data_IF_020568395009
#
_entry.id   IF_020568395009
#
_cell.length_a   1.000
_cell.length_b   1.000
_cell.length_c   1.000
_cell.angle_alpha   90.00
_cell.angle_beta   90.00
_cell.angle_gamma   90.00
#
_symmetry.space_group_name_H-M   'P 1'
#
loop_
_entity.id
_entity.type
_entity.pdbx_description
1 polymer ?
#
# COMPACT_ATOMS: atom_id res chain seq x y z
N UNK A 1 6.93 27.70 -3.72
CA UNK A 1 5.88 27.52 -3.32
C UNK A 1 5.02 29.13 -3.92
N UNK A 2 5.00 29.15 -4.93
CA UNK A 2 3.98 30.05 -5.73
C UNK A 2 2.79 29.38 -6.85
N UNK A 3 1.88 29.79 -5.84
CA UNK A 3 0.52 29.24 -6.76
C UNK A 3 -0.82 29.03 -5.75
N UNK A 4 0.10 29.00 -4.24
CA UNK A 4 -1.11 28.50 -2.98
C UNK A 4 -1.91 30.45 -3.25
N UNK A 5 -3.21 30.70 -2.97
CA UNK A 5 -4.39 31.87 -2.52
C UNK A 5 -3.28 32.11 -1.34
N UNK A 6 -3.55 33.37 -1.07
CA UNK A 6 -2.76 34.06 0.16
C UNK A 6 -3.88 33.80 1.62
N UNK A 7 -4.69 33.38 1.24
CA UNK A 7 -5.81 33.12 2.35
C UNK A 7 -6.11 31.95 2.72
N UNK A 8 -5.63 31.09 2.13
CA UNK A 8 -5.20 29.60 2.41
C UNK A 8 -3.81 29.29 3.44
N UNK A 9 -2.61 30.26 2.74
CA UNK A 9 -1.51 29.93 3.51
C UNK A 9 -1.59 31.00 4.76
N UNK A 10 -2.23 31.98 4.80
CA UNK A 10 -2.55 32.39 6.34
C UNK A 10 -3.96 31.64 7.18
N UNK A 11 -4.49 31.30 6.63
CA UNK A 11 -5.51 30.13 7.68
C UNK A 11 -4.24 28.80 8.07
N UNK A 12 -3.79 28.60 7.34
CA UNK A 12 -2.65 27.41 7.18
C UNK A 12 -1.67 27.85 8.09
N UNK A 13 -0.76 29.15 8.15
CA UNK A 13 -0.09 29.05 9.17
C UNK A 13 -0.98 30.11 10.28
N UNK A 14 -2.21 30.09 10.68
CA UNK A 14 -3.34 30.48 11.84
C UNK A 14 -3.24 28.95 12.66
N UNK A 15 -3.59 28.24 11.46
CA UNK A 15 -3.52 26.53 12.23
C UNK A 15 -2.27 25.97 12.86
N UNK A 16 -0.93 26.14 11.77
CA UNK A 16 0.14 25.83 12.30
C UNK A 16 0.66 26.25 13.65
N UNK A 17 0.52 27.85 13.40
CA UNK A 17 0.97 28.75 14.75
C UNK A 17 -0.08 28.39 15.81
N UNK A 18 -1.32 27.75 15.94
CA UNK A 18 -1.56 27.24 16.59
C UNK A 18 -1.57 25.78 17.50
N UNK A 19 -1.13 25.14 16.69
CA UNK A 19 -0.57 23.85 16.51
C UNK A 19 0.72 23.70 17.55
N UNK A 20 1.65 24.97 17.01
CA UNK A 20 2.75 24.90 17.61
C UNK A 20 2.74 25.19 19.10
N UNK A 21 1.98 25.95 19.10
CA UNK A 21 1.93 26.66 20.48
C UNK A 21 1.23 25.28 21.46
N UNK A 22 0.72 24.51 21.28
CA UNK A 22 0.34 23.10 22.17
C UNK A 22 1.48 22.38 21.94
N UNK A 23 2.40 22.27 21.28
CA UNK A 23 3.70 21.24 21.34
C UNK A 23 3.09 20.41 20.80
N UNK A 24 2.37 19.94 20.29
CA UNK A 24 1.56 18.81 19.24
C UNK A 24 1.97 17.79 18.36
N UNK A 25 3.08 18.76 17.38
CA UNK A 25 3.27 18.03 16.42
C UNK A 25 4.76 18.51 15.55
N UNK A 26 5.69 17.52 15.25
CA UNK A 26 6.94 17.45 15.29
C UNK A 26 6.70 18.41 13.70
N UNK A 27 7.48 19.09 13.11
CA UNK A 27 7.78 19.34 11.92
C UNK A 27 7.72 18.49 10.84
N UNK A 28 8.22 17.11 11.08
CA UNK A 28 7.99 16.24 9.82
C UNK A 28 6.48 15.77 9.69
N UNK A 29 5.71 16.29 10.15
CA UNK A 29 4.06 15.50 10.22
C UNK A 29 3.41 16.37 10.03
N UNK A 30 3.80 17.44 9.93
CA UNK A 30 3.24 18.72 8.69
C UNK A 30 3.11 18.19 7.20
N UNK A 31 4.47 17.77 7.30
CA UNK A 31 4.25 17.49 5.71
C UNK A 31 3.82 16.15 4.92
N UNK A 32 3.45 15.17 6.28
CA UNK A 32 2.73 14.06 6.25
C UNK A 32 1.03 14.56 5.97
N UNK A 33 0.77 15.15 7.04
CA UNK A 33 -1.06 16.46 7.12
C UNK A 33 -1.05 16.93 5.77
N UNK A 34 0.19 17.58 5.36
CA UNK A 34 0.33 18.60 3.68
C UNK A 34 -0.23 17.40 2.86
N UNK A 35 0.65 16.06 2.66
CA UNK A 35 0.54 15.16 2.04
C UNK A 35 -0.64 14.04 1.61
N UNK A 36 -1.35 13.94 2.64
CA UNK A 36 -2.50 13.51 3.18
C UNK A 36 -3.89 14.93 2.31
N UNK A 37 -3.47 16.38 2.93
CA UNK A 37 -4.63 16.99 1.43
C UNK A 37 -4.65 17.19 0.55
N UNK A 38 -3.10 17.25 0.12
CA UNK A 38 -2.96 17.22 -1.17
C UNK A 38 -3.70 16.23 -2.27
N UNK A 39 -3.57 14.94 -1.90
CA UNK A 39 -4.22 13.72 -2.53
C UNK A 39 -5.68 14.37 -3.37
N UNK A 40 -6.18 15.57 -2.93
CA UNK A 40 -7.68 15.82 -3.33
C UNK A 40 -7.94 16.78 -4.25
N UNK A 41 -7.35 17.50 -4.88
CA UNK A 41 -7.18 18.55 -6.33
C UNK A 41 -6.23 17.72 -6.79
N UNK A 42 -6.94 17.61 -8.43
CA UNK A 42 -6.52 17.66 -9.30
C UNK A 42 -5.70 19.51 -9.71
N UNK A 43 -4.29 19.41 -10.36
CA UNK A 43 -3.90 19.23 -11.26
C UNK A 43 -2.62 19.15 -11.91
N UNK A 44 -2.10 18.52 -13.14
CA UNK A 44 -1.26 18.20 -13.59
C UNK A 44 0.13 19.01 -13.56
N UNK A 45 0.80 19.05 -12.22
CA UNK A 45 2.38 18.78 -12.72
C UNK A 45 3.10 18.37 -10.99
N UNK A 46 4.41 18.05 -11.73
CA UNK A 46 4.98 16.69 -10.55
C UNK A 46 5.85 17.62 -9.52
N UNK A 47 5.78 16.91 -8.15
CA UNK A 47 6.64 16.38 -7.00
C UNK A 47 6.73 14.91 -6.17
N UNK A 48 7.56 14.81 -6.78
CA UNK A 48 7.62 13.28 -6.14
C UNK A 48 7.43 13.37 -4.77
N UNK A 49 6.70 12.45 -3.45
CA UNK A 49 7.39 12.35 -2.34
C UNK A 49 8.17 11.27 -1.93
N UNK A 50 9.71 12.09 -1.61
CA UNK A 50 10.31 11.00 -0.53
C UNK A 50 9.63 10.58 0.77
N UNK A 51 9.90 10.15 1.48
CA UNK A 51 9.58 9.46 3.01
C UNK A 51 8.37 8.62 3.04
N UNK A 52 8.07 7.54 2.16
CA UNK A 52 7.12 6.15 2.95
C UNK A 52 8.21 4.86 3.05
N UNK A 53 8.96 4.85 4.12
CA UNK A 53 9.94 3.95 4.30
C UNK A 53 9.71 3.93 6.13
N UNK A 54 9.41 2.43 6.44
CA UNK A 54 8.41 2.18 7.42
C UNK A 54 8.22 0.43 7.31
N UNK A 55 9.68 -0.15 7.04
CA UNK A 55 9.34 -1.38 6.82
C UNK A 55 11.32 -2.16 6.14
N UNK A 56 12.18 -1.41 7.20
CA UNK A 56 13.46 -1.82 6.58
C UNK A 56 14.69 -2.09 8.25
N UNK A 57 14.54 -3.31 8.54
CA UNK A 57 15.37 -3.22 9.82
C UNK A 57 16.86 -2.58 9.44
N UNK A 58 17.57 -2.04 9.87
CA UNK A 58 18.35 -1.39 9.65
C UNK A 58 20.30 -1.98 9.90
N UNK A 59 20.21 -3.34 9.82
CA UNK A 59 21.23 -3.85 9.84
C UNK A 59 21.73 -4.95 9.32
N UNK A 60 22.16 -4.67 7.95
CA UNK A 60 23.05 -5.29 7.01
C UNK A 60 23.91 -4.52 6.09
N UNK A 61 25.21 -3.15 6.28
CA UNK A 61 25.50 -2.98 6.09
C UNK A 61 27.00 -3.48 5.95
N UNK A 62 27.49 -4.61 5.30
CA UNK A 62 29.02 -4.87 4.60
C UNK A 62 29.12 -5.09 3.38
N UNK A 63 29.95 -4.07 2.93
CA UNK A 63 30.40 -3.85 1.29
C UNK A 63 31.33 -5.23 1.62
N UNK A 64 30.81 -5.98 0.37
CA UNK A 64 31.72 -7.46 -0.31
C UNK A 64 31.26 -7.37 -2.07
N UNK A 65 32.06 -7.18 -2.77
CA UNK A 65 32.49 -7.27 -3.79
C UNK A 65 31.26 -8.71 -5.00
N UNK A 66 30.43 -8.67 -5.46
CA UNK A 66 29.54 -9.70 -6.22
C UNK A 66 30.14 -11.00 -6.22
N UNK A 67 29.85 -11.93 -5.69
CA UNK A 67 30.80 -13.22 -5.66
C UNK A 67 29.11 -14.21 -5.86
N UNK A 68 29.58 -15.13 -6.85
CA UNK A 68 28.71 -16.18 -6.91
C UNK A 68 29.46 -17.29 -5.98
N UNK A 69 29.03 -17.20 -4.59
CA UNK A 69 29.75 -18.12 -3.46
C UNK A 69 28.62 -19.06 -2.43
N UNK A 70 28.29 -20.13 -2.64
CA UNK A 70 27.51 -21.24 -2.01
C UNK A 70 27.08 -21.33 -0.93
N UNK A 71 26.89 -20.00 -0.25
CA UNK A 71 25.64 -20.12 1.16
C UNK A 71 24.99 -19.26 1.42
N UNK A 72 23.77 -19.22 -0.15
CA UNK A 72 22.09 -18.69 -0.39
C UNK A 72 21.27 -20.09 -0.79
N UNK A 73 20.46 -20.17 -0.40
CA UNK A 73 19.66 -21.77 -1.50
C UNK A 73 19.69 -21.54 -2.73
N UNK A 74 20.47 -22.84 -3.62
CA UNK A 74 20.59 -23.26 -4.82
C UNK A 74 19.34 -22.24 -5.70
N UNK A 75 19.54 -21.18 -6.41
CA UNK A 75 19.15 -20.53 -7.91
C UNK A 75 18.68 -19.28 -6.95
N UNK A 76 18.65 -18.70 -6.24
CA UNK A 76 18.77 -17.05 -5.34
C UNK A 76 19.91 -16.46 -5.78
N UNK A 77 19.39 -15.14 -7.15
CA UNK A 77 20.29 -13.81 -6.76
C UNK A 77 19.33 -12.83 -6.66
N UNK A 78 20.57 -11.95 -6.08
CA UNK A 78 20.47 -10.47 -5.72
C UNK A 78 21.32 -9.36 -5.99
N UNK A 79 21.06 -8.35 -6.94
CA UNK A 79 22.03 -7.89 -7.51
C UNK A 79 21.88 -7.15 -8.65
N UNK A 80 23.07 -6.20 -9.51
CA UNK A 80 23.09 -5.72 -10.35
C UNK A 80 22.88 -6.85 -11.57
N UNK A 81 22.05 -6.47 -12.89
CA UNK A 81 22.41 -7.28 -13.88
C UNK A 81 23.62 -7.24 -14.67
N UNK A 82 24.16 -8.56 -15.11
CA UNK A 82 25.76 -8.67 -15.71
C UNK A 82 25.36 -9.75 -17.21
N UNK A 83 25.89 -9.62 -17.56
CA UNK A 83 26.29 -11.10 -18.91
C UNK A 83 26.16 -12.58 -17.92
N UNK A 84 27.07 -12.70 -17.23
CA UNK A 84 27.01 -13.80 -16.58
C UNK A 84 25.58 -13.74 -15.65
N UNK A 85 25.13 -13.14 -15.11
CA UNK A 85 23.49 -13.46 -14.18
C UNK A 85 22.55 -13.88 -15.86
N UNK A 86 22.42 -12.98 -16.80
CA UNK A 86 21.66 -13.37 -17.87
C UNK A 86 22.01 -14.93 -18.51
N UNK A 87 22.63 -15.02 -18.55
CA UNK A 87 23.31 -16.44 -18.69
C UNK A 87 22.77 -17.73 -17.47
N UNK A 88 23.22 -17.16 -16.41
CA UNK A 88 22.40 -18.40 -15.44
C UNK A 88 20.73 -18.68 -15.21
N UNK A 89 20.19 -17.14 -15.61
CA UNK A 89 18.93 -16.87 -15.79
C UNK A 89 18.28 -17.88 -17.25
N UNK A 90 18.78 -17.57 -18.61
CA UNK A 90 19.12 -18.53 -19.51
C UNK A 90 19.25 -19.90 -19.42
N UNK A 91 19.62 -20.18 -18.46
CA UNK A 91 19.88 -21.49 -18.43
C UNK A 91 19.04 -22.18 -17.31
N UNK A 92 18.16 -21.49 -16.47
CA UNK A 92 17.53 -21.88 -15.97
C UNK A 92 18.03 -22.24 -14.55
N UNK A 93 19.34 -22.01 -14.32
CA UNK A 93 19.62 -21.81 -12.63
C UNK A 93 19.55 -21.19 -11.67
N UNK A 94 18.36 -20.15 -11.87
CA UNK A 94 17.82 -18.81 -11.23
C UNK A 94 16.68 -19.15 -11.26
N UNK A 95 16.19 -19.26 -9.75
CA UNK A 95 14.51 -19.66 -9.01
C UNK A 95 14.03 -18.55 -8.74
N UNK A 96 15.04 -17.55 -8.15
CA UNK A 96 14.54 -16.26 -7.37
C UNK A 96 15.56 -15.21 -7.98
N UNK A 97 15.06 -13.86 -8.97
CA UNK A 97 16.06 -13.20 -9.03
C UNK A 97 15.11 -11.69 -8.44
N UNK A 98 16.10 -11.14 -8.37
CA UNK A 98 16.20 -9.96 -7.00
C UNK A 98 17.08 -8.66 -7.79
N UNK A 99 16.32 -8.01 -8.76
CA UNK A 99 17.07 -6.60 -9.43
C UNK A 99 16.86 -5.18 -8.43
N UNK A 100 15.83 -5.41 -7.42
CA UNK A 100 15.72 -4.11 -7.02
C UNK A 100 16.05 -2.76 -6.98
N UNK A 101 15.90 -1.84 -7.44
CA UNK A 101 16.67 -0.49 -7.26
C UNK A 101 17.73 -0.22 -7.91
N UNK A 102 17.71 -1.15 -9.22
CA UNK A 102 18.82 -1.47 -10.50
C UNK A 102 18.50 -0.51 -12.00
N UNK A 103 19.28 -0.27 -12.48
CA UNK A 103 19.57 0.70 -13.41
C UNK A 103 19.45 -0.58 -14.62
N UNK A 104 18.66 -1.10 -15.54
CA UNK A 104 19.28 -2.07 -16.30
C UNK A 104 19.26 -0.97 -17.89
N UNK A 105 20.85 -1.88 -17.95
CA UNK A 105 22.01 -1.07 -18.95
C UNK A 105 20.86 -1.38 -20.12
N UNK A 106 21.11 -0.64 -21.44
CA UNK A 106 20.32 -0.65 -22.30
C UNK A 106 21.12 -1.82 -23.38
N UNK A 107 21.80 -2.12 -23.35
CA UNK A 107 22.64 -3.02 -23.72
C UNK A 107 22.24 -4.02 -23.24
N UNK A 108 21.89 -4.25 -21.96
CA UNK A 108 21.43 -5.86 -21.62
C UNK A 108 20.00 -6.51 -21.70
N UNK A 109 18.90 -4.72 -22.17
CA UNK A 109 17.38 -5.65 -21.96
C UNK A 109 16.94 -6.42 -23.00
N UNK A 110 17.11 -6.37 -23.86
CA UNK A 110 16.85 -7.73 -24.96
C UNK A 110 17.50 -8.72 -24.43
N UNK A 111 18.42 -9.17 -23.47
CA UNK A 111 18.95 -10.23 -22.99
C UNK A 111 18.53 -10.43 -22.21
N UNK A 112 17.98 -9.41 -21.11
CA UNK A 112 17.15 -9.93 -19.98
C UNK A 112 15.40 -10.19 -20.49
N UNK A 113 15.24 -9.73 -21.65
CA UNK A 113 14.11 -9.76 -22.02
C UNK A 113 13.70 -11.68 -22.43
N UNK A 114 14.74 -11.77 -23.46
CA UNK A 114 15.03 -13.23 -24.27
C UNK A 114 15.11 -14.30 -23.05
N UNK A 115 16.14 -13.79 -21.97
CA UNK A 115 16.31 -14.92 -21.17
C UNK A 115 15.36 -15.08 -19.74
N UNK A 116 14.31 -14.12 -19.64
CA UNK A 116 12.92 -14.55 -19.18
C UNK A 116 12.10 -14.93 -19.94
N UNK A 117 11.74 -14.91 -21.22
CA UNK A 117 10.82 -15.26 -22.61
C UNK A 117 11.52 -16.42 -22.87
N UNK A 118 12.73 -17.45 -22.76
CA UNK A 118 13.31 -18.79 -22.66
C UNK A 118 12.76 -19.75 -22.43
N UNK A 119 11.73 -19.40 -21.41
CA UNK A 119 10.89 -20.58 -20.77
C UNK A 119 11.59 -21.27 -19.74
N UNK A 120 12.77 -21.05 -19.72
CA UNK A 120 13.51 -22.09 -19.04
C UNK A 120 13.85 -22.25 -17.33
N UNK A 121 12.87 -21.59 -16.88
CA UNK A 121 12.98 -21.42 -15.58
C UNK A 121 11.81 -22.11 -14.71
N UNK A 122 12.11 -22.78 -13.66
CA UNK A 122 11.50 -22.72 -12.86
C UNK A 122 10.95 -21.21 -11.52
N UNK A 123 11.16 -20.40 -12.32
CA UNK A 123 11.20 -18.86 -11.38
C UNK A 123 10.10 -18.95 -10.90
N UNK A 124 10.31 -18.90 -9.07
CA UNK A 124 9.50 -18.95 -8.11
C UNK A 124 9.19 -17.46 -7.73
N UNK A 125 10.38 -16.43 -7.74
CA UNK A 125 10.33 -15.13 -7.65
C UNK A 125 10.83 -14.42 -8.00
N UNK A 126 10.46 -13.02 -8.85
CA UNK A 126 11.01 -11.89 -9.49
C UNK A 126 10.53 -10.48 -8.88
N UNK A 127 11.54 -9.92 -8.34
CA UNK A 127 11.44 -8.36 -7.89
C UNK A 127 12.58 -7.89 -8.93
N UNK A 128 11.80 -6.71 -8.98
CA UNK A 128 12.54 -5.04 -9.92
C UNK A 128 12.12 -4.35 -9.24
N UNK A 129 11.83 -4.22 -8.28
CA UNK A 129 10.98 -2.85 -7.25
C UNK A 129 12.17 -1.69 -8.07
N UNK A 130 11.70 -0.44 -8.11
CA UNK A 130 12.67 0.58 -8.22
C UNK A 130 13.12 0.33 -9.50
N UNK A 131 13.13 -0.55 -10.57
CA UNK A 131 14.02 -0.46 -11.57
C UNK A 131 13.92 0.45 -12.07
N UNK A 132 14.86 1.14 -13.23
CA UNK A 132 15.08 1.68 -14.24
C UNK A 132 14.91 1.04 -15.56
N UNK A 133 13.82 0.91 -16.49
CA UNK A 133 14.04 -0.11 -17.43
C UNK A 133 14.60 0.57 -18.88
N UNK A 134 14.48 2.42 -18.90
CA UNK A 134 15.38 3.41 -19.66
C UNK A 134 14.15 2.96 -20.84
N UNK A 135 13.34 3.07 -20.52
CA UNK A 135 12.14 2.75 -21.33
C UNK A 135 10.86 1.66 -21.14
N UNK A 136 9.75 1.84 -21.68
CA UNK A 136 8.52 1.14 -21.50
C UNK A 136 8.86 -0.67 -21.15
N UNK A 137 8.63 -1.14 -20.76
CA UNK A 137 8.39 -2.50 -20.43
C UNK A 137 7.07 -3.14 -20.09
N UNK A 138 6.33 -4.10 -20.94
CA UNK A 138 5.04 -4.87 -21.06
C UNK A 138 5.19 -5.78 -19.80
N UNK A 139 4.39 -5.96 -18.67
CA UNK A 139 3.94 -7.17 -17.84
C UNK A 139 3.77 -8.81 -18.07
N UNK A 140 3.32 -8.60 -19.88
CA UNK A 140 3.18 -9.73 -20.82
C UNK A 140 4.89 -10.65 -20.54
N UNK A 141 5.55 -9.44 -21.40
CA UNK A 141 6.90 -9.59 -21.46
C UNK A 141 7.74 -10.07 -20.99
N UNK A 142 7.59 -10.21 -18.93
CA UNK A 142 7.98 -10.58 -17.83
C UNK A 142 7.66 -12.09 -17.21
N UNK A 143 6.46 -11.69 -17.24
CA UNK A 143 5.65 -12.83 -16.68
C UNK A 143 4.61 -13.96 -17.55
N UNK A 144 4.44 -13.48 -18.60
CA UNK A 144 3.89 -14.42 -19.81
C UNK A 144 3.72 -16.20 -19.93
N UNK A 145 5.22 -16.46 -19.20
CA UNK A 145 5.56 -17.40 -19.39
C UNK A 145 5.83 -18.67 -18.05
N UNK A 146 6.68 -17.74 -17.36
CA UNK A 146 6.45 -18.69 -15.69
C UNK A 146 5.00 -19.09 -14.98
N UNK A 147 4.89 -20.18 -14.97
CA UNK A 147 3.76 -20.51 -14.17
C UNK A 147 3.90 -21.10 -13.12
N UNK A 148 5.22 -21.14 -12.02
CA UNK A 148 5.88 -21.17 -11.21
C UNK A 148 6.01 -19.84 -10.24
N UNK A 149 5.49 -18.61 -10.70
CA UNK A 149 5.89 -17.68 -9.86
C UNK A 149 4.94 -17.76 -9.09
N UNK A 150 5.49 -17.84 -7.87
CA UNK A 150 4.56 -17.15 -6.44
C UNK A 150 4.84 -15.83 -6.05
N UNK A 151 5.88 -15.25 -6.35
CA UNK A 151 6.18 -13.78 -5.69
C UNK A 151 6.61 -13.05 -7.06
N UNK A 152 5.49 -12.20 -7.15
CA UNK A 152 6.21 -10.63 -8.30
C UNK A 152 6.28 -9.51 -7.61
N UNK A 153 6.91 -8.87 -8.16
CA UNK A 153 7.31 -7.14 -7.00
C UNK A 153 7.97 -6.47 -7.91
N UNK A 154 6.85 -5.29 -8.51
CA UNK A 154 7.34 -4.47 -9.53
C UNK A 154 7.16 -3.13 -8.68
N UNK A 155 6.87 -2.96 -7.64
CA UNK A 155 6.21 -1.73 -6.78
C UNK A 155 7.70 -0.50 -7.19
N UNK A 156 6.80 0.56 -7.78
CA UNK A 156 7.34 1.85 -8.12
C UNK A 156 7.81 2.12 -9.20
N UNK A 157 8.18 0.89 -10.52
CA UNK A 157 8.64 0.87 -11.62
C UNK A 157 7.58 1.80 -12.32
N UNK A 158 7.98 3.06 -12.68
CA UNK A 158 6.98 4.08 -13.22
C UNK A 158 6.71 3.74 -15.04
N UNK A 159 7.68 2.66 -15.51
CA UNK A 159 7.62 2.57 -16.63
C UNK A 159 6.84 0.93 -17.00
N UNK A 160 6.92 0.56 -15.98
CA UNK A 160 5.81 -0.98 -16.71
C UNK A 160 4.39 -0.56 -16.83
N UNK A 161 4.20 -1.23 -17.79
CA UNK A 161 2.85 -1.40 -18.87
C UNK A 161 2.13 -2.52 -18.60
N UNK A 162 0.94 -2.76 -19.01
CA UNK A 162 0.70 -4.10 -19.04
C UNK A 162 -0.80 -4.63 -18.26
N UNK A 163 -1.46 -5.11 -18.65
CA UNK A 163 -2.79 -5.68 -18.03
C UNK A 163 -2.78 -6.08 -17.09
N UNK A 164 -3.27 -6.58 -15.88
CA UNK A 164 -3.86 -7.50 -14.82
C UNK A 164 -3.72 -8.85 -15.75
N UNK A 165 -4.76 -8.85 -16.70
CA UNK A 165 -5.38 -10.47 -17.44
C UNK A 165 -3.74 -11.22 -17.52
N UNK A 166 -2.79 -10.20 -17.62
CA UNK A 166 -1.45 -11.34 -18.29
C UNK A 166 -1.48 -12.17 -16.74
N UNK A 167 -1.38 -11.90 -15.27
CA UNK A 167 -1.16 -12.55 -13.96
C UNK A 167 -2.63 -13.50 -14.15
N UNK A 168 -3.55 -13.72 -15.33
CA UNK A 168 -4.71 -14.81 -14.55
C UNK A 168 -4.08 -15.98 -14.66
N UNK A 169 -2.99 -16.55 -15.41
CA UNK A 169 -2.55 -18.13 -15.62
C UNK A 169 -1.45 -18.44 -14.50
N UNK A 170 -0.92 -17.23 -13.80
CA UNK A 170 0.13 -17.58 -12.52
C UNK A 170 -0.63 -18.16 -11.36
N UNK A 171 -1.45 -18.92 -11.26
CA UNK A 171 -2.30 -19.47 -10.20
C UNK A 171 -1.58 -19.83 -8.88
N UNK A 172 -0.12 -19.99 -8.97
CA UNK A 172 0.70 -19.90 -7.77
C UNK A 172 1.07 -18.57 -7.20
N UNK A 173 0.78 -17.88 -7.80
CA UNK A 173 0.95 -16.45 -7.04
C UNK A 173 0.41 -16.50 -5.64
N UNK A 174 1.33 -15.94 -4.70
CA UNK A 174 0.98 -15.22 -3.35
C UNK A 174 1.44 -14.01 -3.30
N UNK A 175 2.25 -13.76 -3.80
CA UNK A 175 2.99 -11.89 -3.54
C UNK A 175 2.43 -11.24 -4.66
N UNK A 176 1.59 -10.28 -4.83
CA UNK A 176 1.79 -9.71 -6.01
C UNK A 176 1.63 -8.20 -5.61
N UNK A 177 2.91 -7.51 -5.75
CA UNK A 177 3.53 -6.17 -5.47
C UNK A 177 3.51 -4.99 -6.89
N UNK A 178 2.29 -4.62 -7.33
CA UNK A 178 2.51 -3.74 -8.31
C UNK A 178 2.44 -1.96 -7.84
N UNK A 179 2.66 -1.54 -6.36
CA UNK A 179 2.65 -0.60 -5.87
C UNK A 179 2.74 0.73 -6.51
N UNK A 180 2.32 1.78 -7.16
CA UNK A 180 2.46 2.75 -7.83
C UNK A 180 3.64 2.41 -9.33
N UNK A 181 2.76 1.33 -9.67
CA UNK A 181 2.54 1.12 -11.04
C UNK A 181 1.41 1.66 -12.09
N UNK A 182 1.74 3.20 -12.23
CA UNK A 182 1.04 3.88 -12.57
C UNK A 182 0.54 3.72 -14.08
N UNK A 183 1.06 2.92 -14.41
CA UNK A 183 0.92 2.71 -16.59
C UNK A 183 0.32 1.26 -16.40
N UNK A 184 0.08 0.50 -14.95
CA UNK A 184 -0.79 -0.89 -15.02
C UNK A 184 -2.60 -0.81 -14.89
N UNK A 185 -3.12 -1.28 -16.04
CA UNK A 185 -4.08 -1.28 -16.45
C UNK A 185 -4.86 -2.48 -15.78
N UNK A 186 -6.40 -2.64 -16.19
CA UNK A 186 -7.38 -4.39 -16.15
C UNK A 186 -7.90 -4.12 -15.20
N UNK A 187 -8.88 -5.34 -15.27
CA UNK A 187 -9.97 -5.34 -14.43
C UNK A 187 -9.04 -5.69 -13.11
N UNK A 188 -9.43 -6.02 -11.63
CA UNK A 188 -9.13 -6.88 -10.76
C UNK A 188 -9.93 -8.11 -11.08
N UNK A 189 -10.76 -8.47 -11.60
CA UNK A 189 -11.37 -9.93 -12.04
C UNK A 189 -10.36 -10.32 -12.55
N UNK A 190 -9.49 -9.97 -13.30
CA UNK A 190 -8.86 -10.72 -14.03
C UNK A 190 -7.81 -11.52 -13.15
N UNK A 191 -7.49 -11.66 -11.43
CA UNK A 191 -6.91 -12.12 -10.66
C UNK A 191 -7.67 -13.12 -9.77
N UNK A 192 -9.09 -13.16 -10.22
CA UNK A 192 -9.93 -14.61 -9.88
C UNK A 192 -9.45 -15.85 -9.42
N UNK A 193 -8.50 -16.06 -10.44
CA UNK A 193 -7.46 -17.31 -10.62
C UNK A 193 -6.63 -17.58 -9.78
N UNK A 194 -5.92 -16.39 -8.94
CA UNK A 194 -5.38 -16.67 -7.98
C UNK A 194 -5.39 -17.26 -6.32
N UNK A 195 -6.11 -18.05 -6.54
CA UNK A 195 -6.73 -18.28 -5.06
C UNK A 195 -5.53 -18.68 -4.10
N UNK A 196 -4.54 -19.11 -3.98
CA UNK A 196 -3.58 -18.64 -3.11
C UNK A 196 -2.49 -17.50 -2.70
N UNK A 197 -3.24 -16.31 -3.35
CA UNK A 197 -2.83 -14.99 -3.28
C UNK A 197 -3.10 -14.94 -1.54
N UNK A 198 -2.21 -14.47 -0.92
CA UNK A 198 -1.68 -13.72 0.45
C UNK A 198 -1.44 -12.31 0.68
N UNK A 199 -0.85 -11.70 -0.39
CA UNK A 199 -0.14 -10.54 -0.31
C UNK A 199 -0.87 -9.84 -2.17
N UNK A 200 -1.92 -8.80 -1.54
CA UNK A 200 -2.35 -8.05 -3.07
C UNK A 200 -1.80 -6.18 -2.98
N UNK A 201 -0.89 -5.95 -3.46
CA UNK A 201 -0.65 -4.28 -3.57
C UNK A 201 -0.69 -3.91 -4.82
N UNK A 202 -1.85 -2.91 -5.25
CA UNK A 202 -2.01 -2.45 -5.94
C UNK A 202 -1.67 -1.13 -5.99
N UNK A 203 -1.83 -0.30 -4.13
CA UNK A 203 -1.44 0.95 -4.49
C UNK A 203 -1.15 2.13 -5.15
N UNK A 204 -1.80 2.65 -5.47
CA UNK A 204 -1.40 4.20 -6.55
C UNK A 204 -1.59 3.64 -8.13
N UNK A 205 -1.71 2.41 -8.32
CA UNK A 205 -2.48 1.83 -9.71
C UNK A 205 -3.76 2.33 -9.97
N UNK A 206 -3.34 3.61 -10.48
CA UNK A 206 -4.99 4.29 -10.87
C UNK A 206 -5.89 4.37 -12.21
N UNK A 207 -4.95 2.98 -12.82
CA UNK A 207 -5.71 3.02 -13.82
C UNK A 207 -6.22 1.51 -14.08
N UNK A 208 -6.01 0.58 -12.61
CA UNK A 208 -7.03 -0.59 -12.44
C UNK A 208 -8.27 -0.64 -12.38
N UNK A 209 -9.34 -1.00 -13.09
CA UNK A 209 -11.03 -1.40 -12.71
C UNK A 209 -11.08 -2.22 -11.57
N UNK A 210 -12.49 -2.26 -12.06
CA UNK A 210 -12.95 -3.70 -11.13
C UNK A 210 -13.87 -3.37 -9.95
N UNK A 211 -14.12 -4.31 -9.40
CA UNK A 211 -14.87 -4.69 -8.31
C UNK A 211 -14.29 -5.12 -7.02
N UNK A 212 -14.49 -4.89 -5.61
CA UNK A 212 -13.67 -6.09 -4.72
C UNK A 212 -14.06 -6.66 -4.27
N UNK A 213 -15.59 -7.10 -5.03
CA UNK A 213 -16.07 -8.89 -5.02
C UNK A 213 -15.11 -10.15 -5.33
N UNK A 214 -14.10 -9.79 -6.30
CA UNK A 214 -12.67 -10.76 -6.46
C UNK A 214 -12.45 -11.13 -5.10
N UNK A 215 -12.04 -10.73 -4.08
CA UNK A 215 -10.69 -10.46 -2.77
C UNK A 215 -11.76 -11.72 -2.39
N UNK A 216 -13.10 -11.81 -2.33
CA UNK A 216 -13.80 -13.27 -1.66
C UNK A 216 -13.06 -14.75 -2.29
N UNK A 217 -12.72 -14.49 -3.33
CA UNK A 217 -11.86 -15.32 -4.03
C UNK A 217 -10.28 -16.13 -3.48
N UNK A 218 -9.55 -15.09 -2.89
CA UNK A 218 -8.53 -14.78 -2.06
C UNK A 218 -8.92 -15.58 -0.09
N UNK A 219 -9.08 -16.44 -0.42
CA UNK A 219 -9.38 -17.45 1.46
C UNK A 219 -8.09 -16.86 1.83
N UNK A 220 -6.69 -16.91 1.21
CA UNK A 220 -5.48 -17.31 2.35
C UNK A 220 -4.88 -15.32 2.45
N UNK A 221 -5.73 -14.55 1.84
CA UNK A 221 -5.23 -13.21 1.95
C UNK A 221 -5.09 -12.48 3.22
N UNK A 222 -3.48 -12.26 4.00
CA UNK A 222 -3.30 -11.07 4.59
C UNK A 222 -3.01 -9.66 4.62
N UNK A 223 -2.89 -9.22 3.07
CA UNK A 223 -2.78 -7.88 2.87
C UNK A 223 -3.07 -7.80 1.77
N UNK A 224 -4.16 -6.50 1.64
CA UNK A 224 -5.05 -6.25 0.69
C UNK A 224 -4.65 -4.50 0.50
N UNK A 225 -3.88 -3.89 -0.51
CA UNK A 225 -3.27 -2.35 -0.23
C UNK A 225 -3.95 -1.82 -2.25
N UNK A 226 -4.91 -1.49 -2.13
CA UNK A 226 -5.37 -0.77 -3.19
C UNK A 226 -5.85 0.92 -3.09
N UNK A 227 -5.03 1.62 -2.20
CA UNK A 227 -4.73 2.90 -1.99
C UNK A 227 -4.66 3.59 -3.10
N UNK A 228 -5.62 4.68 -3.56
CA UNK A 228 -5.99 5.42 -4.29
C UNK A 228 -6.16 4.57 -6.13
N UNK A 229 -6.80 3.86 -6.02
CA UNK A 229 -7.40 2.93 -7.01
C UNK A 229 -8.48 3.69 -6.93
N UNK A 230 -8.88 5.09 -7.75
CA UNK A 230 -10.28 5.49 -7.73
C UNK A 230 -10.81 5.01 -8.61
N UNK A 231 -10.82 4.01 -9.52
CA UNK A 231 -11.96 2.99 -10.36
C UNK A 231 -12.17 2.09 -9.68
N UNK A 232 -11.85 1.32 -8.46
CA UNK A 232 -12.08 0.11 -8.46
C UNK A 232 -13.49 0.61 -7.29
N UNK A 233 -14.83 -0.45 -7.94
CA UNK A 233 -15.79 -0.15 -7.01
C UNK A 233 -15.93 -1.30 -5.89
N UNK A 234 -17.24 -1.81 -5.36
CA UNK A 234 -17.71 -2.59 -4.89
C UNK A 234 -17.82 -2.36 -3.15
N UNK A 235 -18.05 -3.06 -1.98
CA UNK A 235 -18.63 -3.29 -0.68
C UNK A 235 -17.50 -4.21 0.22
N UNK A 236 -17.60 -3.49 1.12
CA UNK A 236 -16.98 -3.63 1.86
C UNK A 236 -17.27 -5.36 2.57
N UNK A 237 -18.26 -5.85 2.09
CA UNK A 237 -18.86 -7.16 2.96
C UNK A 237 -18.10 -7.97 2.14
N UNK A 238 -17.55 -8.03 0.63
CA UNK A 238 -16.89 -8.83 0.05
C UNK A 238 -15.58 -9.26 1.09
N UNK A 239 -15.30 -8.63 2.29
CA UNK A 239 -14.36 -8.78 3.24
C UNK A 239 -14.60 -9.63 4.41
N UNK A 240 -15.67 -10.40 4.16
CA UNK A 240 -16.37 -10.82 5.20
C UNK A 240 -16.41 -12.37 5.37
N UNK A 241 -15.43 -13.13 4.35
CA UNK A 241 -15.02 -14.26 4.62
C UNK A 241 -13.21 -14.25 4.69
N UNK A 242 -12.38 -13.07 4.84
CA UNK A 242 -10.84 -13.44 5.01
C UNK A 242 -10.83 -12.76 6.47
N UNK A 243 -10.95 -14.50 6.47
CA UNK A 243 -10.82 -14.40 8.46
C UNK A 243 -9.10 -14.21 8.88
N UNK A 244 -8.19 -14.14 7.45
CA UNK A 244 -6.56 -14.56 7.59
C UNK A 244 -6.43 -12.83 7.38
N UNK A 245 -6.68 -11.91 6.87
CA UNK A 245 -6.66 -10.64 7.05
C UNK A 245 -6.17 -9.75 8.21
N UNK A 246 -5.11 -9.46 7.74
CA UNK A 246 -4.43 -8.50 9.09
C UNK A 246 -3.95 -6.87 8.55
N UNK A 247 -4.03 -6.50 7.09
CA UNK A 247 -3.79 -5.50 6.77
C UNK A 247 -4.70 -4.93 5.76
N UNK A 248 -5.60 -3.73 5.81
CA UNK A 248 -6.51 -3.46 4.26
C UNK A 248 -6.30 -2.04 4.41
N UNK A 249 -5.63 -1.58 3.08
CA UNK A 249 -5.87 -0.11 2.93
C UNK A 249 -6.82 0.27 1.24
N UNK A 250 -7.69 1.22 1.56
CA UNK A 250 -8.36 1.30 0.32
C UNK A 250 -8.07 2.82 0.33
N UNK A 251 -7.48 3.53 1.39
CA UNK A 251 -7.72 5.08 0.79
C UNK A 251 -7.83 6.17 0.07
N UNK A 252 -8.22 6.58 -0.55
CA UNK A 252 -8.95 7.41 -1.96
C UNK A 252 -9.82 6.23 -2.73
N UNK A 253 -10.26 5.60 -2.48
CA UNK A 253 -11.29 4.38 -3.17
C UNK A 253 -12.53 5.02 -3.58
N UNK A 254 -12.71 6.53 -3.73
CA UNK A 254 -14.28 7.26 -4.07
C UNK A 254 -15.34 6.23 -3.94
N UNK A 255 -15.23 5.10 -4.52
CA UNK A 255 -16.34 4.13 -5.04
C UNK A 255 -16.44 3.01 -4.24
N UNK A 256 -15.84 2.64 -3.89
CA UNK A 256 -15.80 1.57 -2.52
C UNK A 256 -16.99 2.03 -1.55
N UNK A 257 -18.03 1.20 -0.94
CA UNK A 257 -19.52 1.20 -0.24
C UNK A 257 -19.05 0.08 0.59
N UNK A 258 -19.80 0.18 1.47
CA UNK A 258 -20.06 -0.42 2.92
C UNK A 258 -20.05 -0.15 4.05
N UNK A 259 -20.20 -1.35 4.90
CA UNK A 259 -20.34 -0.75 6.89
C UNK A 259 -19.32 -1.39 7.34
N UNK A 260 -18.28 -0.56 7.97
CA UNK A 260 -17.06 -0.88 8.97
C UNK A 260 -18.03 -2.30 9.62
N UNK A 261 -19.22 -2.68 10.10
CA UNK A 261 -19.50 -3.74 11.09
C UNK A 261 -18.62 -5.39 10.45
N UNK A 262 -18.44 -5.17 8.87
CA UNK A 262 -18.02 -6.46 8.10
C UNK A 262 -16.25 -6.43 8.86
N UNK A 263 -15.70 -5.48 9.48
CA UNK A 263 -14.17 -5.55 10.09
C UNK A 263 -14.58 -6.62 11.16
N UNK A 264 -15.88 -6.44 11.85
CA UNK A 264 -15.65 -7.47 13.53
C UNK A 264 -15.58 -8.84 13.39
N UNK A 265 -15.76 -9.25 11.66
CA UNK A 265 -15.36 -10.97 11.62
C UNK A 265 -13.91 -11.14 11.82
N UNK A 266 -12.71 -9.98 11.28
CA UNK A 266 -11.42 -9.94 10.88
C UNK A 266 -10.40 -9.59 12.08
N UNK A 267 -10.99 -10.81 12.74
CA UNK A 267 -10.27 -10.38 13.92
C UNK A 267 -8.56 -10.27 14.48
N UNK A 268 -7.98 -10.79 12.96
CA UNK A 268 -6.44 -10.42 13.18
C UNK A 268 -5.98 -9.11 12.24
N UNK A 269 -7.06 -8.30 12.17
CA UNK A 269 -6.63 -7.29 11.39
C UNK A 269 -5.97 -6.22 12.45
N UNK A 270 -4.98 -5.77 12.47
CA UNK A 270 -3.80 -4.54 12.72
C UNK A 270 -4.01 -3.44 12.26
N UNK A 271 -4.74 -3.45 11.31
CA UNK A 271 -4.33 -2.26 10.20
C UNK A 271 -5.52 -1.59 9.51
N UNK A 272 -6.22 -0.29 9.58
CA UNK A 272 -7.52 -0.29 8.64
C UNK A 272 -6.72 1.29 7.81
N UNK A 273 -7.19 1.22 6.93
CA UNK A 273 -7.19 2.71 5.91
C UNK A 273 -8.28 2.60 5.11
N UNK A 274 -8.75 3.31 5.43
CA UNK A 274 -10.64 3.99 4.19
C UNK A 274 -10.24 5.40 4.04
N UNK A 275 -8.79 5.97 4.85
CA UNK A 275 -9.16 7.42 4.13
C UNK A 275 -9.54 8.02 3.31
N UNK A 276 -10.56 9.11 2.94
CA UNK A 276 -11.31 9.55 1.90
C UNK A 276 -12.08 9.05 1.01
N UNK A 277 -12.50 7.39 1.75
CA UNK A 277 -13.71 6.70 0.96
C UNK A 277 -15.23 7.12 1.70
N UNK A 278 -15.77 8.26 1.47
CA UNK A 278 -16.57 8.97 1.66
C UNK A 278 -18.10 8.12 1.49
N UNK A 279 -18.22 6.99 0.74
CA UNK A 279 -19.40 6.41 0.97
C UNK A 279 -19.33 5.70 1.80
N UNK A 280 -18.18 4.94 2.55
CA UNK A 280 -18.16 3.77 3.48
C UNK A 280 -18.77 4.23 5.14
N UNK A 281 -19.97 3.72 5.65
CA UNK A 281 -20.94 3.99 6.86
C UNK A 281 -20.19 3.30 7.54
N UNK A 282 -20.27 3.74 9.45
CA UNK A 282 -20.31 2.69 10.24
C UNK A 282 -20.14 3.38 11.46
N UNK A 283 -19.71 2.52 12.63
CA UNK A 283 -19.62 3.35 14.11
C UNK A 283 -18.18 2.50 14.02
N UNK A 284 -17.41 4.06 15.45
CA UNK A 284 -16.20 3.55 15.71
C UNK A 284 -16.27 2.17 16.62
N UNK A 285 -17.17 1.49 17.27
CA UNK A 285 -17.22 0.60 18.16
C UNK A 285 -16.98 -0.56 17.29
N UNK A 286 -17.08 -0.70 15.87
CA UNK A 286 -16.40 -1.74 15.39
C UNK A 286 -15.23 -2.09 15.89
N UNK A 287 -13.96 -1.28 16.32
CA UNK A 287 -12.59 -1.66 16.64
C UNK A 287 -12.56 -2.38 17.89
N UNK A 288 -13.83 -2.13 18.88
CA UNK A 288 -13.75 -2.47 20.30
C UNK A 288 -13.02 -4.35 20.16
N UNK A 289 -13.71 -4.63 19.20
CA UNK A 289 -13.45 -6.19 18.82
C UNK A 289 -11.99 -6.40 18.76
N UNK A 290 -11.28 -5.32 18.03
CA UNK A 290 -9.88 -5.54 17.08
C UNK A 290 -8.60 -5.25 17.90
N UNK A 291 -8.70 -5.74 18.87
CA UNK A 291 -7.86 -5.27 20.15
C UNK A 291 -6.41 -5.04 19.62
N UNK A 292 -5.94 -5.44 18.27
CA UNK A 292 -4.49 -5.56 18.46
C UNK A 292 -4.13 -4.10 16.65
N UNK A 293 -5.21 -3.81 16.85
CA UNK A 293 -5.23 -2.55 15.90
C UNK A 293 -4.12 -1.06 16.25
N UNK A 294 -3.37 -1.18 15.27
CA UNK A 294 -2.10 -0.38 15.75
C UNK A 294 -2.50 1.26 14.89
N UNK A 295 -2.90 0.95 14.02
CA UNK A 295 -3.47 2.26 12.83
C UNK A 295 -4.56 1.79 12.64
N UNK A 296 -5.46 3.17 12.55
CA UNK A 296 -6.64 3.50 12.01
C UNK A 296 -6.63 4.57 11.59
N UNK A 297 -6.98 4.84 10.09
CA UNK A 297 -7.28 5.28 9.33
C UNK A 297 -8.62 5.62 8.50
N UNK A 298 -9.26 6.60 8.79
CA UNK A 298 -10.40 7.20 8.65
C UNK A 298 -10.90 8.40 8.01
N UNK A 299 -10.24 9.44 8.17
CA UNK A 299 -9.51 10.78 7.44
C UNK A 299 -10.65 10.78 6.12
N UNK A 300 -11.50 11.80 6.38
CA UNK A 300 -12.34 12.20 5.42
C UNK A 300 -13.68 11.23 5.19
N UNK A 301 -13.78 10.41 6.16
CA UNK A 301 -15.04 9.57 6.05
C UNK A 301 -15.95 9.99 7.03
N UNK A 302 -17.04 10.85 6.15
CA UNK A 302 -17.77 11.45 6.71
C UNK A 302 -19.03 11.07 7.03
N UNK A 303 -19.44 9.72 6.99
CA UNK A 303 -20.59 8.96 7.36
C UNK A 303 -20.19 8.15 8.79
N UNK A 304 -19.15 8.33 8.73
CA UNK A 304 -17.96 7.40 10.39
C UNK A 304 -18.96 8.31 11.34
N UNK A 305 -19.47 7.32 12.66
CA UNK A 305 -20.16 8.16 13.54
C UNK A 305 -19.66 7.24 14.45
N UNK A 306 -19.45 7.31 15.82
CA UNK A 306 -18.86 6.95 17.25
C UNK A 306 -18.36 7.99 17.79
N UNK A 307 -17.99 7.53 19.29
CA UNK A 307 -17.52 8.19 20.11
C UNK A 307 -15.77 7.44 20.44
N UNK A 308 -14.80 8.36 20.77
CA UNK A 308 -13.91 8.26 21.02
C UNK A 308 -13.42 7.44 22.22
N UNK A 309 -13.97 7.28 23.40
CA UNK A 309 -14.39 6.46 24.28
C UNK A 309 -14.18 4.66 23.77
N UNK A 310 -14.19 4.82 22.84
CA UNK A 310 -13.81 3.26 21.84
C UNK A 310 -12.25 2.98 22.28
N UNK A 311 -11.53 3.82 21.52
CA UNK A 311 -10.34 3.90 21.56
C UNK A 311 -9.37 3.47 23.16
N UNK A 312 -10.17 3.44 24.31
CA UNK A 312 -9.44 3.55 25.43
C UNK A 312 -9.32 1.55 25.83
N UNK A 313 -10.14 0.76 24.67
CA UNK A 313 -9.73 -0.72 24.38
C UNK A 313 -8.56 -0.69 23.43
N UNK A 314 -7.59 -0.20 22.85
CA UNK A 314 -7.18 -0.11 21.81
C UNK A 314 -5.54 0.06 22.44
N UNK A 315 -4.97 -0.72 24.01
CA UNK A 315 -3.58 -0.39 24.35
C UNK A 315 -2.64 -0.45 23.34
N UNK A 316 -2.38 -1.03 22.19
CA UNK A 316 -1.63 -1.31 21.06
C UNK A 316 -1.60 -0.03 20.10
N UNK A 317 -3.00 0.96 20.09
CA UNK A 317 -3.20 1.71 18.85
C UNK A 317 -1.70 2.68 19.20
N UNK A 318 -1.29 3.00 18.03
CA UNK A 318 0.24 3.97 17.95
C UNK A 318 -0.45 5.27 16.66
N UNK A 319 -1.50 5.07 15.94
CA UNK A 319 -1.75 6.24 14.78
C UNK A 319 -3.48 5.86 14.74
N UNK A 320 -3.75 7.08 15.03
CA UNK A 320 -5.54 7.71 14.96
C UNK A 320 -5.38 8.63 14.08
N UNK A 321 -5.92 8.67 12.78
CA UNK A 321 -6.39 9.46 11.68
C UNK A 321 -7.89 9.67 10.97
N UNK A 322 -8.42 10.72 12.50
CA UNK A 322 -10.21 10.69 11.70
C UNK A 322 -10.55 12.13 11.36
N UNK A 323 -9.72 13.00 11.39
CA UNK A 323 -9.96 14.49 10.71
C UNK A 323 -10.61 14.30 9.68
N UNK A 324 -11.70 15.54 9.46
CA UNK A 324 -12.76 15.47 8.56
C UNK A 324 -14.11 14.25 8.87
N UNK A 325 -14.16 13.57 10.00
CA UNK A 325 -15.10 12.67 10.30
C UNK A 325 -15.92 13.34 11.32
N UNK A 326 -17.11 14.30 10.33
CA UNK A 326 -17.76 15.10 11.04
C UNK A 326 -19.05 14.57 12.07
N UNK A 327 -18.96 13.41 12.48
CA UNK A 327 -20.23 12.49 13.02
C UNK A 327 -19.54 11.99 14.09
N UNK A 328 -18.28 11.86 14.03
CA UNK A 328 -17.63 11.06 15.70
C UNK A 328 -17.54 12.36 16.17
N UNK A 329 -17.52 11.71 17.82
CA UNK A 329 -17.55 12.60 19.41
C UNK A 329 -16.73 12.15 20.07
N UNK A 330 -16.70 12.64 21.26
CA UNK A 330 -15.94 12.34 22.46
C UNK A 330 -15.07 13.21 22.87
N UNK A 331 -14.71 12.68 24.14
CA UNK A 331 -13.28 13.83 25.08
C UNK A 331 -12.44 13.36 24.76
N UNK A 332 -10.71 14.09 24.41
CA UNK A 332 -9.89 14.10 24.60
C UNK A 332 -9.44 13.35 25.71
N UNK A 333 -9.48 13.21 26.84
CA UNK A 333 -9.23 12.46 28.05
C UNK A 333 -9.10 11.17 27.70
N UNK A 334 -9.54 10.24 26.77
CA UNK A 334 -10.01 9.64 26.52
C UNK A 334 -8.13 8.71 25.82
N UNK A 335 -7.56 9.54 25.48
CA UNK A 335 -6.14 9.67 24.96
C UNK A 335 -5.10 9.42 25.57
N UNK A 336 -5.22 9.89 26.76
CA UNK A 336 -4.61 9.33 28.64
C UNK A 336 -4.24 8.64 28.84
N UNK A 337 -4.86 7.46 28.34
CA UNK A 337 -4.90 6.30 28.48
C UNK A 337 -3.85 5.10 27.35
N UNK A 338 -3.79 5.65 26.25
CA UNK A 338 -3.62 5.36 25.19
C UNK A 338 -2.20 5.62 24.90
N UNK A 339 -0.77 4.98 25.95
CA UNK A 339 0.76 5.15 26.04
C UNK A 339 1.72 4.85 25.55
N UNK A 340 1.04 3.96 23.65
CA UNK A 340 1.54 3.82 22.55
C UNK A 340 1.66 5.21 21.77
N UNK A 341 0.55 5.76 21.94
CA UNK A 341 0.34 6.98 20.62
C UNK A 341 1.10 7.71 20.07
N UNK A 342 1.20 7.94 19.28
CA UNK A 342 2.51 8.06 18.53
C UNK A 342 1.94 9.51 17.11
N UNK A 343 0.64 9.44 17.24
CA UNK A 343 0.09 10.41 15.77
C UNK A 343 -1.25 10.24 16.38
N UNK A 344 -1.94 11.14 16.05
CA UNK A 344 -3.15 11.64 16.25
C UNK A 344 -3.48 12.46 15.40
N UNK A 345 -5.20 12.59 14.63
CA UNK A 345 -5.11 13.83 13.40
C UNK A 345 -6.79 13.82 13.85
N UNK A 346 -7.78 14.96 14.09
CA UNK A 346 -9.04 14.79 14.45
C UNK A 346 -9.33 16.11 13.95
N UNK A 347 -8.58 16.93 13.03
CA UNK A 347 -8.42 18.34 12.06
C UNK A 347 -9.83 17.96 11.63
N UNK A 348 -11.17 19.09 11.70
CA UNK A 348 -12.11 18.88 11.28
C UNK A 348 -13.27 18.41 11.33
N UNK A 349 -12.98 16.96 12.92
CA UNK A 349 -14.09 17.09 13.74
C UNK A 349 -14.82 18.07 14.12
N UNK A 350 -16.01 18.20 14.24
CA UNK A 350 -16.75 19.19 15.03
C UNK A 350 -17.14 18.84 16.38
N UNK A 351 -17.65 17.84 16.89
CA UNK A 351 -18.18 17.21 18.33
C UNK A 351 -16.96 16.73 19.01
N UNK A 352 -16.13 16.93 19.21
CA UNK A 352 -14.83 16.49 19.83
C UNK A 352 -14.72 17.73 21.20
N UNK A 353 -14.64 17.43 22.52
CA UNK A 353 -14.50 18.27 23.66
C UNK A 353 -13.51 17.47 24.21
N UNK A 354 -12.83 17.99 25.80
CA UNK A 354 -12.20 17.37 26.59
C UNK A 354 -10.52 18.72 25.94
N UNK A 355 -9.61 18.69 26.79
CA UNK A 355 -8.20 19.33 26.31
C UNK A 355 -7.15 17.82 27.01
N UNK A 356 -6.08 18.24 26.29
CA UNK A 356 -4.89 17.44 26.67
C UNK A 356 -3.50 18.17 27.73
N UNK A 357 -4.14 18.19 28.92
CA UNK A 357 -3.23 18.75 30.17
C UNK A 357 -1.66 17.99 29.74
#
# INVERSE_FOLDING_TARGET
MEGVPDDIISKAHGLISSLNQCGLIKKKDILHFMSALCNSRDDGETLAPKYLNDSVDPNLSSSSSPSLHPKDAVGQYSGNLTRPVIRSLSNGLITSLILDGTKIPNGLKTSLHDALMSGACGMEKLSMQACDFGGSIDLKDICGRHEHLTVINFARCQELIGDLQVLANLVHLKEVNLENCKKITGDLQALASLVHLKELMLNGCRNVTGSLQVVTRFVHLKVVRLDGCEKITGDLIALSSLALLVRMGFGGCKNITGNLDVLRSLVHLEKVGVAGCKKITGDLDVFTSLVHQNIVGLNGCKNITGNLQILASLVHLKRVYLGECKNVNGDLQVLTSLVHLEVIALGGCKNITGDLQ
#
